data_IF_268609747928
#
_entry.id   IF_268609747928
#
_cell.length_a   1.000
_cell.length_b   1.000
_cell.length_c   1.000
_cell.angle_alpha   90.00
_cell.angle_beta   90.00
_cell.angle_gamma   90.00
#
_symmetry.space_group_name_H-M   'P 1'
#
loop_
_entity.id
_entity.type
_entity.pdbx_description
1 polymer ?
#
# COMPACT_ATOMS: atom_id res chain seq x y z
N UNK A 1 13.67 -8.71 12.34
CA UNK A 1 13.15 -9.27 13.62
C UNK A 1 13.63 -10.66 13.83
N UNK A 2 14.01 -11.34 12.90
CA UNK A 2 14.65 -13.02 13.25
C UNK A 2 15.96 -12.54 13.73
N UNK A 3 16.90 -11.86 12.78
CA UNK A 3 18.43 -11.54 13.49
C UNK A 3 18.75 -10.50 14.86
N UNK A 4 17.64 -9.74 15.13
CA UNK A 4 17.30 -8.70 16.30
C UNK A 4 17.39 -9.68 17.21
N UNK A 5 16.06 -11.04 17.47
CA UNK A 5 15.83 -11.60 18.20
C UNK A 5 16.62 -12.75 18.67
N UNK A 6 17.83 -13.30 17.70
CA UNK A 6 18.87 -14.42 17.18
C UNK A 6 20.32 -13.52 18.38
N UNK A 7 20.51 -12.37 18.01
CA UNK A 7 21.67 -11.42 18.44
C UNK A 7 21.17 -9.84 19.04
N UNK A 8 20.77 -9.60 20.21
CA UNK A 8 20.17 -8.15 21.07
C UNK A 8 21.37 -7.18 20.78
N UNK A 9 22.33 -7.70 20.63
CA UNK A 9 23.08 -6.28 19.94
C UNK A 9 22.98 -6.00 18.63
N UNK A 10 22.37 -6.72 17.57
CA UNK A 10 22.14 -6.62 16.60
C UNK A 10 21.36 -5.01 16.55
N UNK A 11 20.54 -4.86 17.39
CA UNK A 11 19.89 -3.57 17.57
C UNK A 11 20.65 -2.67 17.92
N UNK A 12 21.35 -2.57 18.62
CA UNK A 12 22.68 -1.64 19.47
C UNK A 12 23.68 -0.80 17.96
N UNK A 13 24.19 -2.06 17.17
CA UNK A 13 25.06 -1.65 16.52
C UNK A 13 24.40 -0.55 14.88
N UNK A 14 25.01 0.47 14.74
CA UNK A 14 23.94 1.56 13.63
C UNK A 14 24.58 0.92 12.55
N UNK A 15 25.58 0.47 12.27
CA UNK A 15 25.90 -0.47 11.33
C UNK A 15 24.96 -1.78 10.63
N UNK A 16 24.29 -1.90 11.40
CA UNK A 16 23.08 -3.18 10.99
C UNK A 16 21.76 -2.17 10.72
N UNK A 17 21.77 -1.44 11.27
CA UNK A 17 20.19 -0.39 10.58
C UNK A 17 20.76 0.52 9.45
N UNK A 18 21.76 0.29 9.14
CA UNK A 18 22.33 1.08 7.63
C UNK A 18 22.30 0.30 6.88
N UNK A 19 22.66 -0.74 7.03
CA UNK A 19 22.61 -2.25 5.87
C UNK A 19 21.28 -2.74 5.95
N UNK A 20 20.35 -2.79 6.78
CA UNK A 20 19.08 -3.18 6.88
C UNK A 20 18.26 -1.66 5.65
N UNK A 21 18.36 -0.60 5.74
CA UNK A 21 17.90 0.30 4.54
C UNK A 21 19.05 0.20 3.11
N UNK A 22 20.25 0.33 3.22
CA UNK A 22 21.07 0.08 1.96
C UNK A 22 20.68 -1.46 1.28
N UNK A 23 20.49 -2.46 1.93
CA UNK A 23 19.77 -3.80 1.15
C UNK A 23 18.71 -3.52 0.43
N UNK A 24 17.49 -2.88 1.06
CA UNK A 24 16.32 -2.42 0.18
C UNK A 24 16.60 -2.04 -0.78
N UNK A 25 17.20 -0.92 -0.57
CA UNK A 25 17.52 0.51 -1.28
C UNK A 25 18.47 -0.24 -2.85
N UNK A 26 19.42 -1.06 -2.33
CA UNK A 26 20.10 -1.73 -3.95
C UNK A 26 19.08 -2.74 -4.20
N UNK A 27 18.55 -3.47 -3.38
CA UNK A 27 17.71 -4.31 -4.28
C UNK A 27 16.31 -4.05 -4.98
N UNK A 28 15.79 -2.59 -4.55
CA UNK A 28 14.89 -1.87 -5.90
C UNK A 28 14.96 -0.98 -6.60
N UNK A 29 16.07 0.15 -6.03
CA UNK A 29 16.03 1.27 -6.89
C UNK A 29 17.41 0.96 -8.21
N UNK A 30 17.74 0.09 -8.30
CA UNK A 30 18.56 0.31 -9.46
C UNK A 30 17.49 0.00 -10.29
N UNK A 31 16.53 -1.26 -10.83
CA UNK A 31 15.29 -1.72 -11.70
C UNK A 31 14.50 -0.49 -11.90
N UNK A 32 14.60 0.39 -10.49
CA UNK A 32 13.67 1.63 -10.67
C UNK A 32 13.68 2.85 -11.81
N UNK A 33 15.50 3.17 -11.15
CA UNK A 33 16.06 4.10 -11.96
C UNK A 33 16.15 3.82 -13.57
N UNK A 34 16.72 2.79 -13.54
CA UNK A 34 16.73 1.89 -14.89
C UNK A 34 15.52 2.64 -15.90
N UNK A 35 14.61 2.06 -15.17
CA UNK A 35 12.93 2.04 -15.88
C UNK A 35 12.68 3.90 -16.11
N UNK A 36 12.83 4.18 -15.35
CA UNK A 36 12.41 5.78 -15.96
C UNK A 36 13.73 6.19 -16.71
N UNK A 37 14.91 5.67 -16.51
CA UNK A 37 15.65 5.92 -17.84
C UNK A 37 15.66 5.77 -19.07
N UNK A 38 14.81 4.78 -19.27
CA UNK A 38 14.04 3.90 -20.47
C UNK A 38 12.85 4.77 -21.10
N UNK A 39 11.76 5.06 -19.73
CA UNK A 39 11.05 5.94 -19.91
C UNK A 39 10.77 7.18 -20.61
N UNK A 40 12.33 7.83 -20.27
CA UNK A 40 12.74 8.92 -21.14
C UNK A 40 13.62 9.00 -22.74
N UNK A 41 14.04 7.65 -22.58
CA UNK A 41 14.59 8.17 -23.76
C UNK A 41 13.77 6.90 -24.77
N UNK A 42 12.86 6.00 -24.58
CA UNK A 42 11.99 5.36 -25.34
C UNK A 42 10.63 5.91 -25.94
N UNK A 43 10.26 6.43 -24.93
CA UNK A 43 8.62 7.73 -25.33
C UNK A 43 8.69 8.64 -26.44
N UNK A 44 10.07 9.39 -26.65
CA UNK A 44 10.33 10.04 -28.13
C UNK A 44 9.90 9.89 -29.30
N UNK A 45 10.34 8.02 -29.28
CA UNK A 45 10.85 7.37 -30.16
C UNK A 45 9.08 6.23 -30.86
N UNK A 46 8.11 6.34 -29.81
CA UNK A 46 7.32 5.90 -29.96
C UNK A 46 6.54 6.28 -31.03
N UNK A 47 5.83 5.53 -32.28
CA UNK A 47 5.19 5.66 -33.19
C UNK A 47 3.62 5.03 -32.88
N UNK A 48 3.11 4.59 -32.00
CA UNK A 48 1.79 4.10 -31.75
C UNK A 48 0.62 5.07 -31.48
N UNK A 49 -0.60 4.41 -31.75
CA UNK A 49 -1.56 5.43 -31.87
C UNK A 49 -1.90 6.45 -30.88
N UNK A 50 -1.82 6.24 -29.43
CA UNK A 50 -1.67 7.39 -28.43
C UNK A 50 -0.06 8.25 -28.49
N UNK A 51 0.34 7.80 -28.86
CA UNK A 51 1.22 8.71 -28.54
C UNK A 51 1.11 10.22 -30.36
N UNK A 52 0.90 9.42 -31.10
CA UNK A 52 0.34 9.86 -32.63
C UNK A 52 -0.66 11.30 -32.02
N UNK A 53 -1.81 10.59 -31.35
CA UNK A 53 -2.98 11.25 -30.75
C UNK A 53 -2.91 12.37 -30.04
N UNK A 54 -1.98 12.43 -28.96
CA UNK A 54 -1.62 12.76 -27.77
C UNK A 54 0.01 13.16 -27.51
N UNK A 55 0.55 13.85 -28.69
CA UNK A 55 2.01 14.33 -28.75
C UNK A 55 2.70 15.03 -27.89
N UNK A 56 1.76 16.29 -27.34
CA UNK A 56 1.61 17.00 -25.97
C UNK A 56 1.79 16.26 -24.49
N UNK A 57 0.94 15.26 -24.70
CA UNK A 57 0.98 14.49 -23.56
C UNK A 57 2.31 13.70 -23.44
N UNK A 58 3.13 13.17 -24.23
CA UNK A 58 4.18 12.46 -24.16
C UNK A 58 5.48 13.06 -24.10
N UNK A 59 5.63 14.58 -24.92
CA UNK A 59 6.22 15.28 -24.01
C UNK A 59 6.72 15.99 -22.82
N UNK A 60 5.40 15.97 -22.17
CA UNK A 60 5.07 16.26 -20.58
C UNK A 60 5.51 15.38 -19.84
N UNK A 61 5.06 14.32 -20.15
CA UNK A 61 5.78 12.91 -19.06
C UNK A 61 7.34 12.55 -19.34
N UNK A 62 8.05 13.02 -20.61
CA UNK A 62 9.79 13.28 -20.63
C UNK A 62 10.00 14.38 -19.50
N UNK A 63 9.31 15.61 -19.85
CA UNK A 63 10.29 16.56 -19.68
C UNK A 63 10.08 16.59 -17.46
N UNK A 64 8.48 16.04 -17.07
CA UNK A 64 8.62 16.13 -15.68
C UNK A 64 9.37 14.93 -15.22
N UNK A 65 10.19 14.06 -16.18
CA UNK A 65 11.01 12.83 -15.77
C UNK A 65 12.27 13.02 -16.03
N UNK A 66 12.76 14.25 -17.21
CA UNK A 66 13.79 14.66 -17.39
C UNK A 66 14.24 15.43 -15.51
N UNK A 67 13.02 16.86 -15.47
CA UNK A 67 13.18 17.31 -14.21
C UNK A 67 13.44 16.59 -12.58
N UNK A 68 12.65 15.38 -12.66
CA UNK A 68 12.24 15.27 -11.42
C UNK A 68 12.72 13.77 -11.09
N UNK A 69 13.46 13.01 -11.97
CA UNK A 69 14.14 11.58 -11.42
C UNK A 69 14.48 10.87 -10.84
N UNK A 70 15.48 12.18 -10.08
CA UNK A 70 16.00 11.95 -8.65
C UNK A 70 14.86 12.04 -7.73
N UNK A 71 13.85 12.23 -7.28
CA UNK A 71 12.80 12.35 -6.20
C UNK A 71 12.68 11.05 -6.52
N UNK A 72 12.73 10.07 -7.57
CA UNK A 72 12.30 8.54 -7.48
C UNK A 72 13.02 7.63 -6.96
N UNK A 73 14.33 8.11 -7.10
CA UNK A 73 15.78 7.43 -6.66
C UNK A 73 15.58 7.55 -5.22
N UNK A 74 15.03 8.94 -4.82
CA UNK A 74 15.07 9.03 -2.97
C UNK A 74 13.99 8.83 -2.76
N UNK A 75 12.82 8.22 -3.19
CA UNK A 75 11.28 7.75 -2.99
C UNK A 75 10.46 9.26 -1.90
N UNK A 76 10.94 10.31 -2.87
CA UNK A 76 9.95 11.16 -2.27
C UNK A 76 9.22 11.85 -3.10
N UNK A 77 9.14 11.61 -4.37
CA UNK A 77 8.05 11.97 -5.20
C UNK A 77 6.68 11.98 -5.51
N UNK A 78 6.31 11.00 -4.10
CA UNK A 78 5.01 11.33 -3.91
C UNK A 78 4.58 12.95 -2.92
N UNK A 79 5.21 13.16 -2.52
CA UNK A 79 5.30 14.86 -2.19
C UNK A 79 5.48 15.93 -2.67
N UNK A 80 5.68 15.80 -4.24
CA UNK A 80 5.23 16.41 -5.41
C UNK A 80 3.87 16.45 -5.97
N UNK A 81 3.50 17.44 -6.31
CA UNK A 81 1.97 17.37 -6.48
C UNK A 81 2.09 16.15 -7.52
N UNK A 82 0.75 15.53 -7.83
CA UNK A 82 0.58 14.19 -8.73
C UNK A 82 0.47 14.60 -9.97
N UNK A 83 0.18 15.73 -10.27
CA UNK A 83 0.58 16.56 -12.15
C UNK A 83 2.19 16.30 -11.94
N UNK A 84 3.19 16.86 -11.63
CA UNK A 84 4.31 16.98 -11.45
C UNK A 84 5.42 15.72 -11.18
N UNK A 85 4.58 14.57 -10.78
CA UNK A 85 5.31 13.52 -10.93
C UNK A 85 5.85 13.01 -11.68
N UNK A 86 7.08 12.58 -11.94
CA UNK A 86 8.19 11.70 -13.10
C UNK A 86 7.14 10.62 -13.53
N UNK A 87 6.93 9.73 -12.61
CA UNK A 87 6.50 8.22 -12.81
C UNK A 87 5.15 7.98 -12.29
N UNK A 88 4.45 8.22 -12.38
CA UNK A 88 2.65 8.50 -11.66
C UNK A 88 2.75 7.45 -10.50
N UNK A 89 2.01 6.43 -11.38
CA UNK A 89 2.22 5.05 -10.65
C UNK A 89 3.10 5.33 -9.75
N UNK A 90 4.59 5.19 -9.44
CA UNK A 90 5.90 5.16 -8.54
C UNK A 90 5.19 5.81 -7.30
N UNK A 91 4.12 6.59 -7.19
CA UNK A 91 3.72 7.15 -5.60
C UNK A 91 3.58 6.46 -4.40
N UNK A 92 3.60 4.73 -5.29
CA UNK A 92 3.17 3.39 -3.62
C UNK A 92 4.73 3.32 -3.70
N UNK A 93 5.73 2.84 -4.34
CA UNK A 93 6.77 2.72 -4.06
C UNK A 93 7.30 3.55 -3.24
N UNK A 94 7.08 4.92 -3.33
CA UNK A 94 7.19 6.00 -2.36
C UNK A 94 6.80 5.55 -0.98
N UNK A 95 5.63 5.45 -1.23
CA UNK A 95 4.83 4.98 0.37
C UNK A 95 5.67 4.02 1.59
N UNK A 96 5.68 2.95 0.02
CA UNK A 96 6.18 1.68 0.99
C UNK A 96 8.07 1.95 1.32
N UNK A 97 8.74 2.38 0.81
CA UNK A 97 9.49 3.12 1.29
C UNK A 97 9.95 3.42 2.47
N UNK A 98 8.92 4.99 2.86
CA UNK A 98 8.37 5.57 3.81
C UNK A 98 7.93 4.80 5.23
N UNK A 99 7.53 4.32 4.85
CA UNK A 99 6.92 3.66 6.00
C UNK A 99 7.70 2.19 6.37
N UNK A 100 8.45 1.88 5.63
CA UNK A 100 9.41 0.86 5.76
C UNK A 100 10.38 1.45 6.67
N UNK A 101 10.96 2.76 6.49
CA UNK A 101 11.92 3.71 7.53
C UNK A 101 11.32 3.96 8.95
N UNK A 102 10.26 4.48 8.70
CA UNK A 102 9.69 3.96 9.87
C UNK A 102 9.24 2.60 11.03
N UNK A 103 9.07 1.72 10.12
CA UNK A 103 8.98 0.31 10.81
C UNK A 103 10.01 0.06 11.77
N UNK A 104 11.53 0.23 11.81
CA UNK A 104 12.05 0.01 12.73
C UNK A 104 11.35 0.44 14.60
N UNK A 105 10.56 1.88 14.18
CA UNK A 105 10.12 2.16 15.49
C UNK A 105 9.23 1.34 16.30
N UNK A 106 8.44 0.64 15.58
CA UNK A 106 7.06 0.02 15.33
C UNK A 106 7.43 -1.28 15.97
N UNK A 107 8.78 -2.09 14.90
CA UNK A 107 9.08 -3.24 15.55
C UNK A 107 9.79 -3.55 16.80
N UNK A 108 10.72 -2.13 17.25
CA UNK A 108 11.67 -2.47 18.63
C UNK A 108 10.47 -2.05 19.86
N UNK A 109 9.66 -1.32 19.33
CA UNK A 109 8.44 -1.10 20.25
C UNK A 109 7.71 -2.86 20.84
N UNK A 110 7.87 -3.02 19.66
CA UNK A 110 7.24 -4.81 19.82
C UNK A 110 8.35 -5.81 20.66
N UNK A 111 9.42 -5.09 20.26
CA UNK A 111 10.36 -6.56 20.50
C UNK A 111 10.22 -6.19 22.28
N UNK A 112 10.69 -4.85 22.34
CA UNK A 112 10.44 -4.64 24.15
C UNK A 112 9.43 -4.58 25.32
N UNK A 113 8.30 -4.57 24.62
CA UNK A 113 7.12 -4.80 25.19
C UNK A 113 5.85 -4.99 24.17
N UNK A 114 5.16 -6.09 23.82
CA UNK A 114 4.42 -6.35 23.34
C UNK A 114 3.05 -5.55 23.21
N UNK A 115 2.62 -4.81 25.06
CA UNK A 115 2.06 -4.06 24.91
C UNK A 115 2.33 -2.02 24.53
N UNK A 116 3.13 -2.05 24.55
CA UNK A 116 3.79 -0.76 23.95
C UNK A 116 4.06 -0.70 22.34
N UNK A 117 4.30 -1.44 21.51
CA UNK A 117 4.14 -2.10 20.24
C UNK A 117 2.65 -2.11 19.70
N UNK A 118 1.56 -2.89 20.26
CA UNK A 118 0.17 -3.04 20.13
C UNK A 118 0.10 -1.75 20.44
N UNK A 119 0.04 -0.75 21.43
CA UNK A 119 -0.02 0.39 21.72
C UNK A 119 0.31 1.43 20.68
N UNK A 120 1.54 1.88 20.38
CA UNK A 120 1.95 2.10 18.88
C UNK A 120 1.32 2.02 17.97
N UNK A 121 0.98 0.81 17.18
CA UNK A 121 0.57 0.26 16.33
C UNK A 121 -1.36 0.98 16.27
N UNK A 122 -1.70 1.08 17.16
CA UNK A 122 -3.25 1.32 17.96
C UNK A 122 -3.50 2.83 17.74
N UNK A 123 -2.67 3.57 17.64
CA UNK A 123 -2.36 5.16 17.94
C UNK A 123 -2.57 5.47 16.59
N UNK A 124 -0.96 4.42 15.77
CA UNK A 124 -0.73 5.12 14.52
C UNK A 124 -2.24 4.72 13.68
N UNK A 125 -3.19 3.59 13.75
CA UNK A 125 -4.58 3.28 12.94
C UNK A 125 -5.12 4.68 13.21
N UNK A 126 -5.47 5.08 14.65
CA UNK A 126 -6.24 5.98 14.72
C UNK A 126 -5.92 6.89 14.37
N UNK A 127 -4.78 7.45 14.38
CA UNK A 127 -4.07 8.95 14.11
C UNK A 127 -4.36 9.00 12.56
N UNK A 128 -4.00 8.19 11.87
CA UNK A 128 -3.94 7.82 10.47
C UNK A 128 -5.35 7.63 10.08
N UNK A 129 -6.58 7.28 10.77
CA UNK A 129 -8.12 7.17 10.48
C UNK A 129 -8.40 8.34 10.68
N UNK A 130 -7.97 8.88 11.71
CA UNK A 130 -8.50 10.81 12.39
C UNK A 130 -8.40 11.71 10.88
N UNK A 131 -7.14 11.38 10.54
CA UNK A 131 -6.54 12.40 9.39
C UNK A 131 -7.32 12.32 8.27
N UNK A 132 -7.43 11.10 7.78
CA UNK A 132 -7.88 10.68 6.64
C UNK A 132 -9.59 11.20 6.58
N UNK A 133 -10.25 12.04 7.99
CA UNK A 133 -11.73 11.77 8.19
C UNK A 133 -11.53 13.59 7.96
N UNK A 134 -10.58 13.82 8.96
CA UNK A 134 -10.29 15.27 8.84
C UNK A 134 -10.23 15.90 7.54
N UNK A 135 -9.24 15.07 6.07
CA UNK A 135 -9.24 15.58 5.42
C UNK A 135 -10.45 15.79 4.44
N UNK A 136 -10.82 14.70 4.65
CA UNK A 136 -12.48 14.11 3.64
C UNK A 136 -13.46 15.25 3.77
N UNK A 137 -13.44 15.52 5.70
CA UNK A 137 -14.42 16.86 5.31
C UNK A 137 -13.82 18.05 5.62
N UNK A 138 -12.70 18.64 5.35
CA UNK A 138 -11.94 19.91 5.14
C UNK A 138 -11.87 19.86 3.70
N UNK A 139 -11.63 19.26 3.22
CA UNK A 139 -11.56 19.35 1.81
C UNK A 139 -12.50 19.12 0.44
N UNK A 140 -13.62 18.65 1.56
CA UNK A 140 -14.79 18.00 0.56
C UNK A 140 -14.68 16.97 -0.39
N UNK A 141 -13.72 16.01 0.30
CA UNK A 141 -13.30 14.73 -0.93
C UNK A 141 -13.63 13.82 -1.23
N UNK A 142 -13.88 12.77 -2.17
CA UNK A 142 -14.84 11.77 -2.78
C UNK A 142 -14.26 10.50 -1.53
N UNK A 143 -15.26 9.81 -1.25
CA UNK A 143 -14.88 8.52 -0.92
C UNK A 143 -13.42 8.22 -1.62
N UNK A 144 -13.34 8.41 -2.65
CA UNK A 144 -12.55 7.42 -3.71
C UNK A 144 -12.07 8.46 -5.17
N UNK A 145 -11.04 8.39 -5.64
CA UNK A 145 -10.56 8.88 -6.78
C UNK A 145 -10.93 8.47 -8.10
N UNK A 146 -11.60 7.15 -8.43
CA UNK A 146 -11.66 7.16 -9.54
C UNK A 146 -13.79 6.88 -9.72
N UNK A 147 -14.01 7.78 -10.88
CA UNK A 147 -15.63 7.67 -11.46
C UNK A 147 -16.65 8.25 -10.75
N UNK A 148 -16.14 9.09 -9.87
CA UNK A 148 -17.40 9.70 -8.65
C UNK A 148 -18.27 10.73 -9.73
N UNK A 149 -19.54 10.21 -10.25
CA UNK A 149 -20.58 11.43 -10.51
C UNK A 149 -20.61 12.38 -9.49
N UNK A 150 -20.61 14.21 -9.71
CA UNK A 150 -20.67 15.17 -9.50
C UNK A 150 -21.77 16.17 -9.86
N UNK A 151 -22.62 16.23 -9.23
CA UNK A 151 -23.31 17.39 -9.94
C UNK A 151 -22.50 18.48 -9.93
N UNK A 152 -21.47 19.44 -9.49
CA UNK A 152 -21.26 20.12 -9.42
C UNK A 152 -19.38 20.46 -9.01
N UNK A 153 -18.68 20.80 -9.73
CA UNK A 153 -17.25 21.56 -9.64
C UNK A 153 -15.97 20.91 -11.04
N UNK A 154 -14.90 21.03 -10.75
CA UNK A 154 -14.04 21.02 -11.68
C UNK A 154 -13.32 19.61 -11.19
N UNK A 155 -14.13 18.32 -11.95
CA UNK A 155 -13.91 17.27 -11.51
C UNK A 155 -12.61 16.51 -11.73
N UNK A 156 -11.82 17.45 -12.39
CA UNK A 156 -10.00 16.98 -12.68
C UNK A 156 -9.24 17.63 -11.25
N UNK A 157 -10.13 18.49 -10.51
CA UNK A 157 -8.88 19.56 -9.60
C UNK A 157 -9.45 18.74 -8.27
N UNK A 158 -10.53 18.44 -8.19
CA UNK A 158 -10.84 17.09 -6.80
C UNK A 158 -10.14 16.26 -6.85
N UNK A 159 -10.06 15.39 -8.66
CA UNK A 159 -9.07 14.23 -8.13
C UNK A 159 -7.82 14.02 -7.90
N UNK A 160 -7.37 15.47 -8.52
CA UNK A 160 -5.93 15.99 -8.19
C UNK A 160 -5.63 16.00 -6.11
N UNK A 161 -6.12 16.91 -6.10
CA UNK A 161 -6.63 17.17 -4.52
C UNK A 161 -6.68 15.77 -3.56
N UNK A 162 -7.73 14.90 -4.34
CA UNK A 162 -8.18 13.42 -3.43
C UNK A 162 -6.82 12.48 -3.56
N UNK A 163 -5.86 13.04 -4.94
CA UNK A 163 -4.35 12.37 -4.80
C UNK A 163 -3.66 12.57 -4.03
N UNK A 164 -3.21 14.08 -3.98
CA UNK A 164 -2.29 14.76 -3.03
C UNK A 164 -2.49 14.98 -1.69
N UNK A 165 -3.40 14.74 -1.31
CA UNK A 165 -4.33 14.70 0.04
C UNK A 165 -3.97 13.40 0.91
N UNK A 166 -4.86 12.44 0.06
CA UNK A 166 -5.45 10.84 0.63
C UNK A 166 -4.36 9.69 0.00
N UNK A 167 -4.41 9.77 -1.42
CA UNK A 167 -3.66 8.45 -2.33
C UNK A 167 -2.70 8.50 -2.37
N UNK A 168 -1.92 9.68 -2.25
CA UNK A 168 -0.56 9.54 -2.52
C UNK A 168 0.09 9.69 -1.01
N UNK A 169 0.19 9.89 0.06
CA UNK A 169 0.78 10.32 1.13
C UNK A 169 0.78 9.38 2.04
N UNK A 170 1.66 8.84 2.86
CA UNK A 170 2.28 8.12 3.44
C UNK A 170 1.59 7.90 5.13
N UNK A 171 1.15 8.73 5.76
CA UNK A 171 -0.10 8.78 6.94
C UNK A 171 -1.51 8.55 6.60
N UNK A 172 -1.61 8.81 5.88
CA UNK A 172 -3.54 7.76 5.18
C UNK A 172 -3.08 6.55 4.83
N UNK A 173 -2.44 6.52 4.34
CA UNK A 173 -1.54 5.02 3.99
C UNK A 173 -1.18 3.72 5.25
N UNK A 174 -0.64 3.82 6.31
CA UNK A 174 0.09 3.01 7.55
C UNK A 174 -0.85 2.11 7.94
N UNK A 175 -2.49 2.25 7.43
CA UNK A 175 -3.00 1.51 8.38
C UNK A 175 -2.73 -0.12 7.87
N UNK A 176 -2.76 -0.35 6.34
CA UNK A 176 -2.55 -1.95 6.46
C UNK A 176 -1.01 -2.46 6.54
N UNK A 177 0.04 -1.16 6.50
CA UNK A 177 1.41 -1.66 7.10
C UNK A 177 1.55 -1.92 8.57
N UNK A 178 0.44 -1.57 9.26
CA UNK A 178 1.00 -1.76 10.82
C UNK A 178 -0.30 -2.82 11.53
N UNK A 179 -1.36 -3.04 10.45
CA UNK A 179 -1.95 -4.10 10.46
C UNK A 179 -0.79 -5.34 10.17
N UNK A 180 -0.35 -5.14 9.09
CA UNK A 180 0.47 -6.86 8.46
C UNK A 180 1.89 -6.28 9.21
N UNK A 181 2.29 -5.65 10.13
CA UNK A 181 3.53 -5.52 11.23
C UNK A 181 3.18 -6.43 11.92
N UNK A 182 2.34 -5.97 12.81
CA UNK A 182 1.69 -7.05 13.87
C UNK A 182 1.06 -8.37 13.64
N UNK A 183 0.52 -8.37 12.76
CA UNK A 183 0.07 -10.03 12.20
C UNK A 183 1.48 -10.34 11.90
N UNK A 184 2.88 -9.64 11.43
CA UNK A 184 4.01 -10.65 11.09
C UNK A 184 4.48 -11.12 12.39
N UNK A 185 4.47 -10.44 13.72
CA UNK A 185 5.00 -10.26 14.55
C UNK A 185 4.12 -11.33 15.55
N UNK A 186 3.04 -11.58 15.56
CA UNK A 186 2.42 -12.81 15.77
C UNK A 186 2.46 -14.01 15.65
N UNK A 187 2.94 -14.13 14.42
CA UNK A 187 3.31 -15.47 13.50
C UNK A 187 4.56 -15.46 13.77
N UNK A 188 5.56 -14.75 13.99
CA UNK A 188 7.09 -14.90 14.83
C UNK A 188 6.70 -15.26 16.21
N UNK A 189 6.25 -14.55 17.01
CA UNK A 189 5.61 -14.99 18.16
C UNK A 189 5.29 -16.50 18.64
N UNK A 190 4.67 -17.35 18.08
CA UNK A 190 3.88 -18.35 17.68
C UNK A 190 4.68 -19.25 17.49
N UNK A 191 6.05 -19.29 16.19
CA UNK A 191 6.38 -20.09 15.90
C UNK A 191 7.73 -20.43 16.99
N UNK A 192 8.25 -19.33 17.48
CA UNK A 192 9.43 -19.12 18.56
C UNK A 192 9.14 -19.98 19.56
N UNK A 193 7.61 -19.25 20.28
CA UNK A 193 7.43 -20.06 21.53
C UNK A 193 7.22 -21.96 21.71
N UNK A 194 7.45 -22.38 19.79
CA UNK A 194 6.79 -23.79 19.83
C UNK A 194 5.02 -24.14 20.89
N UNK A 195 4.22 -22.95 20.77
CA UNK A 195 3.06 -22.92 21.03
C UNK A 195 2.45 -23.62 19.70
N UNK A 196 1.86 -24.53 20.13
CA UNK A 196 0.57 -24.86 19.20
C UNK A 196 -0.34 -24.00 19.46
N UNK A 197 -0.85 -23.49 18.82
CA UNK A 197 -2.16 -22.92 18.93
C UNK A 197 -3.36 -23.88 18.77
N UNK A 198 -4.28 -24.06 19.33
CA UNK A 198 -5.10 -25.20 19.72
C UNK A 198 -6.23 -24.39 18.33
N UNK A 199 -6.24 -25.83 17.46
CA UNK A 199 -7.19 -24.89 16.21
C UNK A 199 -8.38 -24.65 16.72
N UNK A 200 -8.87 -23.20 16.52
CA UNK A 200 -10.36 -22.74 16.95
C UNK A 200 -11.44 -23.86 16.53
N UNK A 201 -12.79 -23.45 17.16
CA UNK A 201 -13.89 -24.68 16.99
C UNK A 201 -14.29 -24.43 15.47
N UNK A 202 -15.04 -25.07 14.88
CA UNK A 202 -15.20 -24.78 13.40
C UNK A 202 -15.93 -23.83 13.42
N UNK A 203 -17.13 -23.28 14.41
CA UNK A 203 -17.92 -22.10 14.31
C UNK A 203 -16.87 -20.54 14.41
N UNK A 204 -15.67 -20.58 15.20
CA UNK A 204 -15.08 -19.79 14.66
C UNK A 204 -14.03 -19.47 13.44
N UNK A 205 -13.77 -20.50 13.15
CA UNK A 205 -13.07 -20.75 11.83
C UNK A 205 -14.29 -19.88 10.97
N UNK A 206 -15.58 -20.71 10.98
CA UNK A 206 -16.30 -19.79 9.22
C UNK A 206 -16.83 -18.70 9.72
N UNK A 207 -16.89 -18.51 11.28
CA UNK A 207 -17.40 -16.68 11.16
C UNK A 207 -15.93 -16.30 10.59
N UNK A 208 -15.20 -16.12 11.04
CA UNK A 208 -13.80 -15.35 10.70
C UNK A 208 -13.43 -16.02 8.73
N UNK A 209 -14.01 -16.47 8.80
CA UNK A 209 -14.28 -16.76 6.80
C UNK A 209 -15.32 -15.62 6.24
N UNK A 210 -16.70 -15.90 7.29
CA UNK A 210 -17.86 -14.86 6.70
C UNK A 210 -17.17 -13.66 6.98
N UNK A 211 -16.65 -13.19 8.00
CA UNK A 211 -16.52 -11.87 8.49
C UNK A 211 -15.44 -10.93 7.45
N UNK A 212 -14.52 -12.19 6.98
CA UNK A 212 -13.65 -11.59 6.31
C UNK A 212 -13.79 -11.49 5.00
N UNK A 213 -14.64 -12.45 4.07
CA UNK A 213 -15.24 -12.16 2.89
C UNK A 213 -16.22 -11.29 2.52
N UNK A 214 -17.29 -11.04 3.62
CA UNK A 214 -18.49 -9.89 3.86
C UNK A 214 -17.48 -8.68 4.22
N UNK A 215 -16.72 -8.46 5.01
CA UNK A 215 -15.56 -7.18 4.72
C UNK A 215 -14.99 -6.70 3.20
N UNK A 216 -14.29 -7.82 3.05
CA UNK A 216 -13.77 -7.35 1.25
C UNK A 216 -15.08 -6.97 0.35
N UNK A 217 -15.92 -8.05 -0.06
CA UNK A 217 -17.23 -7.52 -0.74
C UNK A 217 -17.66 -6.46 -0.12
N UNK A 218 -18.15 -5.83 0.83
CA UNK A 218 -18.43 -4.05 1.51
C UNK A 218 -17.31 -3.98 0.68
N UNK A 219 -16.11 -3.76 1.40
CA UNK A 219 -14.91 -2.53 0.38
C UNK A 219 -15.60 -3.01 -1.19
N UNK A 220 -15.28 -3.74 -1.88
CA UNK A 220 -15.25 -3.54 -3.40
C UNK A 220 -16.70 -3.27 -3.63
N UNK A 221 -17.68 -3.37 -3.59
CA UNK A 221 -18.96 -3.47 -3.78
C UNK A 221 -20.20 -2.42 -2.92
N UNK A 222 -19.67 -1.82 -2.13
CA UNK A 222 -20.36 -0.93 -1.08
C UNK A 222 -20.25 0.40 -1.54
N UNK A 223 -19.27 1.05 -2.75
CA UNK A 223 -19.19 1.84 -2.97
C UNK A 223 -19.97 2.02 -4.70
N UNK A 224 -20.65 0.94 -4.85
CA UNK A 224 -20.77 0.58 -6.77
C UNK A 224 -22.24 1.92 -6.80
N UNK A 225 -22.79 2.16 -5.74
CA UNK A 225 -24.31 2.60 -6.40
C UNK A 225 -23.74 4.24 -6.04
N UNK A 226 -22.52 4.54 -5.42
CA UNK A 226 -22.05 5.76 -5.57
C UNK A 226 -20.76 6.38 -6.44
N UNK A 227 -19.95 5.29 -7.07
CA UNK A 227 -19.30 5.83 -8.24
C UNK A 227 -19.91 5.86 -9.67
N UNK A 228 -21.83 5.08 -9.56
CA UNK A 228 -22.46 5.13 -11.09
C UNK A 228 -23.43 6.14 -10.69
N UNK A 229 -23.08 7.07 -9.45
CA UNK A 229 -24.17 8.53 -9.68
C UNK A 229 -25.74 7.72 -9.30
N UNK A 230 -25.78 6.63 -8.78
CA UNK A 230 -26.88 6.39 -8.51
C UNK A 230 -27.48 6.15 -7.06
N UNK A 231 -26.11 6.89 -6.01
CA UNK A 231 -26.47 7.37 -4.83
C UNK A 231 -25.76 8.70 -4.38
N UNK A 232 -26.15 9.93 -3.91
CA UNK A 232 -25.38 10.84 -3.08
C UNK A 232 -24.90 10.71 -1.50
N UNK A 233 -23.44 10.89 -1.46
CA UNK A 233 -23.14 9.87 -0.15
C UNK A 233 -22.86 11.40 0.18
N UNK A 234 -23.00 11.86 1.59
CA UNK A 234 -23.27 12.83 2.36
C UNK A 234 -21.25 13.03 2.85
N UNK A 235 -21.10 14.06 3.43
CA UNK A 235 -19.22 13.78 4.22
C UNK A 235 -18.98 13.22 4.72
N UNK A 236 -20.35 12.61 6.16
CA UNK A 236 -19.94 11.97 6.73
C UNK A 236 -19.80 10.53 6.17
N UNK A 237 -20.59 10.00 5.46
CA UNK A 237 -20.19 8.50 5.01
C UNK A 237 -18.89 8.43 3.78
N UNK A 238 -18.84 9.44 3.16
CA UNK A 238 -17.78 9.38 2.38
C UNK A 238 -16.59 9.13 3.25
N UNK A 239 -16.08 10.05 4.50
CA UNK A 239 -15.46 10.25 5.12
C UNK A 239 -14.41 8.94 5.98
N UNK A 240 -16.52 8.24 6.72
CA UNK A 240 -16.24 6.75 6.89
C UNK A 240 -15.91 5.85 5.82
N UNK A 241 -15.99 5.82 4.77
CA UNK A 241 -16.11 4.39 4.28
C UNK A 241 -14.52 5.08 3.70
N UNK A 242 -14.10 6.21 3.62
CA UNK A 242 -12.65 6.64 3.22
C UNK A 242 -11.23 5.38 4.30
N UNK A 243 -12.22 6.05 5.52
CA UNK A 243 -11.20 5.65 6.99
C UNK A 243 -11.47 4.20 6.79
N UNK A 244 -12.61 3.39 7.11
CA UNK A 244 -12.60 2.20 7.74
C UNK A 244 -12.52 0.73 6.49
N UNK A 245 -12.74 1.58 5.03
CA UNK A 245 -12.70 0.57 3.93
C UNK A 245 -10.88 0.09 4.00
N UNK A 246 -10.44 0.98 4.47
CA UNK A 246 -8.53 0.43 4.96
C UNK A 246 -8.08 -0.23 5.76
N UNK A 247 -9.41 -0.09 6.77
CA UNK A 247 -8.92 -0.67 7.59
C UNK A 247 -9.71 -2.37 7.58
N UNK A 248 -11.10 -2.77 7.09
CA UNK A 248 -11.66 -3.77 6.35
C UNK A 248 -10.46 -4.34 5.60
N UNK A 249 -10.61 -3.97 4.51
CA UNK A 249 -9.58 -5.00 3.83
C UNK A 249 -8.76 -5.51 4.16
N UNK A 250 -7.89 -4.40 5.17
CA UNK A 250 -6.21 -4.93 5.58
C UNK A 250 -6.96 -6.09 6.61
N UNK A 251 -7.51 -6.08 7.72
CA UNK A 251 -8.16 -7.27 7.88
C UNK A 251 -8.52 -8.35 7.79
N UNK A 252 -8.65 -8.28 6.87
CA UNK A 252 -9.55 -9.52 5.81
C UNK A 252 -8.19 -9.41 4.75
N UNK A 253 -7.22 -9.44 4.65
CA UNK A 253 -5.88 -10.03 4.50
C UNK A 253 -5.29 -10.79 5.16
N UNK A 254 -5.31 -9.38 6.45
CA UNK A 254 -4.79 -10.11 7.71
C UNK A 254 -5.53 -11.67 8.49
N UNK A 255 -6.66 -11.64 8.05
CA UNK A 255 -7.27 -13.06 8.56
C UNK A 255 -6.76 -14.32 7.56
N UNK A 256 -6.16 -13.85 6.13
CA UNK A 256 -6.56 -15.19 5.34
C UNK A 256 -4.68 -15.59 5.58
N UNK A 257 -3.83 -14.52 5.74
CA UNK A 257 -2.64 -14.48 6.08
C UNK A 257 -2.35 -15.48 7.46
N UNK A 258 -3.13 -15.46 8.54
CA UNK A 258 -2.78 -16.25 9.92
C UNK A 258 -3.37 -17.55 9.65
N UNK A 259 -4.56 -17.15 8.96
CA UNK A 259 -5.32 -18.75 8.61
C UNK A 259 -4.60 -20.00 7.61
N UNK A 260 -3.75 -19.07 6.52
CA UNK A 260 -2.68 -19.80 6.20
C UNK A 260 -1.52 -19.94 7.21
N UNK A 261 -1.22 -19.33 8.10
CA UNK A 261 0.29 -19.32 8.65
C UNK A 261 0.29 -20.35 9.85
N UNK A 262 -0.90 -20.70 10.18
CA UNK A 262 -1.38 -21.38 11.47
C UNK A 262 -1.92 -22.55 11.05
N UNK A 263 -2.51 -22.80 9.78
CA UNK A 263 -2.85 -24.07 9.02
C UNK A 263 -4.05 -24.47 9.00
N UNK A 264 -4.94 -23.15 9.81
CA UNK A 264 -6.58 -23.36 9.24
C UNK A 264 -7.37 -23.03 7.59
N UNK A 265 -6.46 -22.58 7.07
CA UNK A 265 -6.97 -21.97 5.47
C UNK A 265 -7.52 -23.53 4.68
N UNK A 266 -6.82 -24.71 5.13
CA UNK A 266 -7.21 -25.74 4.52
C UNK A 266 -7.13 -25.76 2.94
N UNK A 267 -7.74 -26.06 1.96
CA UNK A 267 -7.66 -25.69 0.19
C UNK A 267 -7.24 -24.44 0.21
N UNK A 268 -7.94 -23.58 0.70
CA UNK A 268 -7.36 -21.85 0.41
C UNK A 268 -6.01 -21.64 0.94
N UNK A 269 -5.17 -22.14 2.02
CA UNK A 269 -3.89 -22.52 1.74
C UNK A 269 -2.61 -23.41 0.70
N UNK A 270 -3.22 -24.37 0.21
CA UNK A 270 -2.89 -25.39 -1.20
C UNK A 270 -2.75 -24.40 -1.80
N UNK A 271 -4.08 -23.87 -2.14
CA UNK A 271 -3.81 -23.10 -3.50
C UNK A 271 -3.20 -21.71 -3.27
N UNK A 272 -3.18 -21.08 -2.47
CA UNK A 272 -2.03 -20.00 -2.23
C UNK A 272 -0.33 -20.15 -2.02
N UNK A 273 -0.21 -21.43 -1.58
CA UNK A 273 1.15 -22.09 -1.80
C UNK A 273 1.64 -22.72 -2.93
N UNK A 274 0.49 -23.00 -3.75
CA UNK A 274 1.15 -23.70 -4.93
C UNK A 274 2.22 -23.11 -5.79
N UNK A 275 3.28 -23.85 -5.86
CA UNK A 275 4.61 -23.60 -6.69
C UNK A 275 4.48 -22.56 -7.62
N UNK A 276 3.50 -22.86 -8.45
CA UNK A 276 2.98 -21.68 -9.93
C UNK A 276 3.48 -20.23 -9.45
N UNK A 277 3.07 -20.25 -8.36
CA UNK A 277 3.26 -18.40 -8.15
C UNK A 277 4.59 -18.32 -7.45
N UNK A 278 5.24 -18.86 -7.29
CA UNK A 278 7.03 -18.61 -7.15
C UNK A 278 7.56 -18.03 -8.25
N UNK A 279 7.29 -17.73 -9.60
CA UNK A 279 8.07 -17.21 -10.62
C UNK A 279 7.22 -15.61 -10.99
N UNK A 280 5.83 -16.23 -10.54
CA UNK A 280 5.02 -14.93 -10.83
C UNK A 280 5.47 -13.96 -9.61
N UNK A 281 5.50 -14.11 -8.27
CA UNK A 281 6.06 -13.29 -7.38
C UNK A 281 7.45 -12.64 -7.17
N UNK A 282 8.01 -13.53 -7.74
CA UNK A 282 9.77 -12.69 -8.54
C UNK A 282 9.36 -11.75 -9.64
N UNK A 283 8.46 -12.02 -10.36
CA UNK A 283 8.36 -11.29 -11.74
C UNK A 283 7.64 -10.09 -10.96
N UNK A 284 6.55 -9.81 -10.17
CA UNK A 284 5.78 -8.94 -9.52
C UNK A 284 6.47 -7.63 -9.46
N UNK A 285 7.26 -7.48 -9.09
CA UNK A 285 8.00 -6.07 -8.99
C UNK A 285 8.29 -5.41 -10.11
N UNK A 286 9.00 -5.99 -11.39
CA UNK A 286 8.84 -5.74 -12.51
C UNK A 286 7.81 -5.64 -13.22
N UNK A 287 6.91 -6.60 -12.78
CA UNK A 287 5.74 -6.08 -13.66
C UNK A 287 4.78 -4.84 -12.98
N UNK A 288 5.08 -5.02 -11.87
CA UNK A 288 4.23 -3.26 -11.37
C UNK A 288 5.50 -2.69 -12.19
N UNK A 289 6.82 -1.98 -12.40
CA UNK A 289 7.10 -0.88 -13.23
C UNK A 289 6.81 -0.94 -14.65
N UNK A 290 6.54 -1.91 -14.88
CA UNK A 290 6.38 -1.71 -16.73
C UNK A 290 5.00 -1.95 -17.16
N UNK A 291 3.87 -2.01 -16.22
CA UNK A 291 2.84 -2.39 -16.26
C UNK A 291 1.99 -0.84 -17.22
N UNK A 292 2.17 0.30 -16.34
CA UNK A 292 1.63 1.43 -17.04
C UNK A 292 2.29 1.62 -18.59
N UNK A 293 4.05 1.56 -18.49
CA UNK A 293 4.32 1.83 -19.90
C UNK A 293 3.50 1.00 -20.90
N UNK A 294 2.78 -0.27 -21.00
CA UNK A 294 2.02 -1.38 -21.73
C UNK A 294 1.00 -0.67 -21.33
N UNK A 295 0.28 -0.21 -21.19
CA UNK A 295 -0.99 0.74 -20.91
C UNK A 295 -0.87 1.98 -21.96
N UNK A 296 0.37 2.31 -22.10
CA UNK A 296 0.51 3.19 -23.01
C UNK A 296 0.78 3.30 -24.52
N UNK A 297 1.20 2.39 -24.37
CA UNK A 297 2.28 1.37 -26.09
C UNK A 297 0.78 1.33 -26.53
#
# INVERSE_FOLDING_TARGET
LQKVHKDPTYTRSGYNWIMYYVHRWLRLTPAYVFFIFFVIAWIPRMNGGLARARPQLMKRIVQKCEDNWWMNALYINNFKTSNEMCYGISWFLSVDMQLYWTAPIFLLALHYSWKSGLGAAVVGVISSTATIVFLTAHFDLPAMSYNTYMPHGNLDQLRLNYSNYIYNMPWTRCIPYLIGILCGYLIILVKKKNVEIRRPKKWHLVGGWLLATLSALIVVFGVYNYIRGAATWGVGLRSAYAAFSRIGSSAAVAWVVLACAFDWAGPVKTLLEHPLWQPLGRLSYCAYLVHFFVLLV
#
